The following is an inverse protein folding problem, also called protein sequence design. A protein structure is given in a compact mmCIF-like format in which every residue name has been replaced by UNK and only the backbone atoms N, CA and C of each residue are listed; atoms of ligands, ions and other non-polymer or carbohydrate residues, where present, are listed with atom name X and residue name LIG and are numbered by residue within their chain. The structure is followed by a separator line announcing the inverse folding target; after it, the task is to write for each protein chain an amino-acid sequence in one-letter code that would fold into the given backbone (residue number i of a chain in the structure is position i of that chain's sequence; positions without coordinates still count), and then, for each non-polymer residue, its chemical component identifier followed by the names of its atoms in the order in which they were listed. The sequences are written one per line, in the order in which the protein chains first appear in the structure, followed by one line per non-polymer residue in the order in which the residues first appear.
data_IF_234751933105
#
_entry.id   IF_234751933105
#
_cell.length_a   1.000
_cell.length_b   1.000
_cell.length_c   1.000
_cell.angle_alpha   90.00
_cell.angle_beta   90.00
_cell.angle_gamma   90.00
#
_symmetry.space_group_name_H-M   'P 1'
#
loop_
_entity.id
_entity.type
_entity.pdbx_description
1 polymer ?
#
# COMPACT_ATOMS: atom_id res chain seq x y z
N UNK A 1 19.42 -18.47 -3.55
CA UNK A 1 18.69 -19.08 -4.86
C UNK A 1 18.39 -17.24 -4.97
N UNK A 2 18.22 -17.23 -6.62
CA UNK A 2 18.19 -16.18 -7.45
C UNK A 2 16.83 -16.10 -6.87
N UNK A 3 16.23 -14.65 -6.84
CA UNK A 3 15.03 -14.37 -6.37
C UNK A 3 14.24 -13.83 -8.00
N UNK A 4 12.95 -14.52 -7.92
CA UNK A 4 12.42 -13.91 -9.57
C UNK A 4 12.37 -12.48 -9.96
N UNK A 5 12.85 -11.09 -9.38
CA UNK A 5 13.12 -10.14 -9.57
C UNK A 5 14.78 -9.95 -10.26
N UNK A 6 15.30 -10.74 -10.21
CA UNK A 6 17.00 -10.66 -10.57
C UNK A 6 16.81 -11.42 -12.00
N UNK A 7 15.83 -12.40 -12.55
CA UNK A 7 15.87 -12.49 -13.80
C UNK A 7 16.41 -11.08 -15.30
N UNK A 8 16.84 -10.68 -15.86
CA UNK A 8 16.67 -9.97 -17.03
C UNK A 8 15.88 -10.30 -18.16
N UNK A 9 15.50 -11.55 -18.24
CA UNK A 9 14.60 -11.79 -19.45
C UNK A 9 13.14 -12.24 -18.93
N UNK A 10 12.25 -12.08 -19.42
CA UNK A 10 10.82 -12.78 -19.34
C UNK A 10 10.78 -14.54 -19.21
N UNK A 11 11.60 -14.79 -20.24
CA UNK A 11 11.56 -16.63 -20.31
C UNK A 11 12.23 -16.66 -19.47
N UNK A 12 13.29 -16.68 -19.12
CA UNK A 12 13.81 -16.90 -17.20
C UNK A 12 13.34 -16.70 -16.56
N UNK A 13 12.63 -15.49 -15.91
CA UNK A 13 11.58 -15.28 -15.39
C UNK A 13 10.11 -16.36 -15.42
N UNK A 14 10.07 -16.59 -16.09
CA UNK A 14 8.87 -17.50 -16.34
C UNK A 14 8.82 -19.10 -16.39
N UNK A 15 10.46 -19.13 -16.56
CA UNK A 15 10.56 -20.54 -16.53
C UNK A 15 10.67 -21.17 -14.73
N UNK A 16 11.32 -20.06 -13.89
CA UNK A 16 11.33 -20.38 -12.35
C UNK A 16 10.15 -19.84 -11.99
N UNK A 17 9.14 -19.62 -12.34
CA UNK A 17 7.91 -19.14 -11.66
C UNK A 17 7.42 -19.93 -10.81
N UNK A 18 7.28 -20.29 -9.50
CA UNK A 18 6.94 -21.57 -8.77
C UNK A 18 6.09 -20.53 -7.85
N UNK A 19 5.08 -21.12 -7.13
CA UNK A 19 4.16 -20.54 -5.94
C UNK A 19 5.35 -20.21 -4.90
N UNK A 20 6.56 -20.98 -4.39
CA UNK A 20 7.32 -20.99 -3.83
C UNK A 20 8.13 -19.46 -4.28
N UNK A 21 9.05 -19.57 -5.37
CA UNK A 21 9.60 -18.70 -5.34
C UNK A 21 8.91 -16.91 -5.71
N UNK A 22 7.76 -17.15 -6.00
CA UNK A 22 6.72 -15.98 -5.56
C UNK A 22 6.63 -15.72 -4.10
N UNK A 23 6.31 -16.60 -3.11
CA UNK A 23 6.01 -16.10 -1.84
C UNK A 23 8.05 -15.68 -1.24
N UNK A 24 9.27 -16.13 -1.90
CA UNK A 24 10.53 -15.18 -1.47
C UNK A 24 10.52 -13.88 -1.76
N UNK A 25 9.86 -13.86 -2.07
CA UNK A 25 9.73 -12.11 -3.37
C UNK A 25 9.31 -11.01 -1.54
N UNK A 26 8.60 -11.67 -0.65
CA UNK A 26 7.84 -11.29 0.51
C UNK A 26 8.84 -11.44 1.66
N UNK A 27 8.66 -10.45 2.75
CA UNK A 27 9.10 -10.56 4.08
C UNK A 27 8.33 -11.34 4.81
N UNK A 28 6.92 -11.39 4.47
CA UNK A 28 6.30 -12.02 5.24
C UNK A 28 5.47 -13.59 4.56
N UNK A 29 4.90 -14.43 5.35
CA UNK A 29 4.53 -15.51 4.51
C UNK A 29 2.64 -15.51 4.39
N UNK A 30 2.39 -16.49 4.20
CA UNK A 30 0.72 -16.74 3.69
C UNK A 30 0.18 -16.65 5.21
N UNK A 31 0.46 -16.73 6.30
CA UNK A 31 -0.36 -16.85 7.84
C UNK A 31 0.14 -15.32 8.02
N UNK A 32 0.88 -14.40 7.81
CA UNK A 32 1.65 -13.38 8.81
C UNK A 32 2.13 -12.49 7.40
N UNK A 33 1.29 -12.03 6.56
CA UNK A 33 1.55 -10.83 5.52
C UNK A 33 0.69 -9.87 5.99
N UNK A 34 1.34 -8.59 6.30
CA UNK A 34 1.05 -7.26 5.98
C UNK A 34 1.15 -6.45 4.61
N UNK A 35 0.13 -6.24 3.99
CA UNK A 35 0.37 -5.63 2.31
C UNK A 35 0.75 -3.98 2.95
N UNK A 36 0.52 -3.39 4.12
CA UNK A 36 1.39 -2.20 3.79
C UNK A 36 2.84 -2.12 4.40
N UNK A 37 3.09 -3.03 4.75
CA UNK A 37 4.55 -3.61 5.31
C UNK A 37 5.22 -3.72 3.34
N UNK A 38 4.61 -4.80 3.19
CA UNK A 38 5.33 -5.14 1.58
C UNK A 38 5.48 -4.15 0.46
N UNK A 39 3.91 -3.65 0.45
CA UNK A 39 4.35 -2.36 -0.36
C UNK A 39 4.83 -1.09 0.35
N UNK A 40 4.71 -0.54 1.16
CA UNK A 40 4.94 0.84 1.38
C UNK A 40 6.16 0.65 2.60
N UNK A 41 5.96 0.09 4.03
CA UNK A 41 6.82 0.64 4.82
C UNK A 41 8.52 -0.18 4.40
N UNK A 42 8.72 -1.68 3.78
CA UNK A 42 9.98 -1.60 3.59
C UNK A 42 10.71 -1.30 2.72
N UNK A 43 10.14 -0.50 1.72
CA UNK A 43 10.78 0.58 0.80
C UNK A 43 11.16 1.99 1.13
N UNK A 44 10.83 2.53 2.30
CA UNK A 44 10.99 3.56 3.08
C UNK A 44 12.07 3.44 4.09
N UNK A 45 13.25 3.71 3.31
CA UNK A 45 15.01 3.85 3.69
C UNK A 45 14.90 5.66 3.88
N UNK A 46 14.49 6.30 3.76
CA UNK A 46 14.90 7.38 3.95
C UNK A 46 15.38 8.24 2.46
N UNK A 47 15.99 7.53 1.66
CA UNK A 47 15.91 8.16 0.26
C UNK A 47 14.92 9.20 -0.60
N UNK A 48 13.82 9.24 -0.26
CA UNK A 48 12.52 10.08 -0.85
C UNK A 48 12.60 9.33 -2.04
N UNK A 49 12.68 7.98 -2.53
CA UNK A 49 11.94 7.46 -3.01
C UNK A 49 10.41 7.36 -3.88
N UNK A 50 10.45 7.97 -5.21
CA UNK A 50 9.33 7.93 -5.62
C UNK A 50 8.25 6.66 -5.30
N UNK A 51 6.71 6.29 -5.14
CA UNK A 51 5.98 5.37 -5.05
C UNK A 51 4.89 5.79 -5.51
N UNK A 52 4.29 6.80 -5.36
CA UNK A 52 3.49 7.19 -6.42
C UNK A 52 3.47 8.27 -7.19
N UNK A 53 3.29 8.45 -8.14
CA UNK A 53 2.97 9.62 -9.56
C UNK A 53 1.52 9.87 -9.43
N UNK A 54 1.26 11.22 -9.27
CA UNK A 54 -0.17 11.87 -9.70
C UNK A 54 -0.56 12.66 -10.70
N UNK A 55 -0.71 11.97 -11.57
CA UNK A 55 -1.15 13.36 -12.45
C UNK A 55 -2.25 14.19 -12.63
N UNK A 56 -2.52 15.60 -12.46
CA UNK A 56 -3.47 15.92 -12.19
C UNK A 56 -4.21 17.07 -13.87
N UNK A 57 -5.40 16.89 -13.91
CA UNK A 57 -6.39 17.02 -15.30
C UNK A 57 -5.36 18.51 -15.76
N UNK A 58 -4.68 19.60 -14.85
CA UNK A 58 -4.70 20.85 -14.81
C UNK A 58 -3.15 21.09 -15.29
N UNK A 59 -2.73 19.32 -15.75
CA UNK A 59 -0.99 19.19 -16.04
C UNK A 59 -0.23 19.66 -15.02
N UNK A 60 -0.54 19.71 -13.41
CA UNK A 60 0.41 19.48 -12.29
C UNK A 60 1.00 17.68 -12.28
N UNK A 61 1.86 17.59 -12.37
CA UNK A 61 2.24 16.07 -11.39
C UNK A 61 2.81 16.16 -9.98
N UNK A 62 2.61 15.54 -8.84
CA UNK A 62 2.48 15.44 -7.85
C UNK A 62 3.48 13.79 -7.78
N UNK A 63 4.45 13.80 -6.45
CA UNK A 63 5.42 12.70 -6.10
C UNK A 63 4.94 12.79 -4.93
N UNK A 64 4.72 11.08 -4.26
CA UNK A 64 4.22 10.89 -3.29
C UNK A 64 5.76 9.99 -2.92
N UNK A 65 6.73 10.17 -1.98
CA UNK A 65 7.39 8.85 -1.87
C UNK A 65 6.60 8.11 -0.89
N UNK A 66 7.82 7.26 -1.05
CA UNK A 66 7.79 5.59 0.23
C UNK A 66 7.62 6.06 1.88
N UNK A 67 8.80 7.17 1.65
CA UNK A 67 8.98 8.20 3.32
C UNK A 67 7.77 8.45 3.46
N UNK A 68 6.63 9.81 2.76
CA UNK A 68 6.18 10.75 3.28
C UNK A 68 4.61 9.20 3.49
N UNK A 69 4.47 8.73 2.59
CA UNK A 69 3.23 7.71 2.81
C UNK A 69 3.37 6.71 4.18
N UNK A 70 4.58 6.15 4.23
CA UNK A 70 4.80 5.56 4.95
C UNK A 70 4.89 5.76 6.70
N UNK A 71 5.08 7.33 7.06
CA UNK A 71 5.26 8.11 7.65
C UNK A 71 3.59 8.57 7.93
N UNK A 72 3.11 8.89 7.17
CA UNK A 72 1.72 9.22 7.06
C UNK A 72 0.42 8.10 7.56
N UNK A 73 0.78 6.80 7.14
CA UNK A 73 0.07 5.51 7.48
C UNK A 73 0.25 5.16 9.09
N UNK A 74 1.76 5.11 9.37
CA UNK A 74 2.25 5.06 10.87
C UNK A 74 1.66 6.43 11.60
N UNK A 75 1.25 7.26 11.70
CA UNK A 75 0.63 8.17 12.80
C UNK A 75 -0.96 7.93 12.27
N UNK A 76 -1.44 7.56 11.45
CA UNK A 76 -2.94 7.32 10.96
C UNK A 76 -3.44 5.40 11.71
N UNK A 77 -2.25 4.95 11.65
CA UNK A 77 -2.69 3.48 12.34
C UNK A 77 -2.44 3.59 14.07
N UNK A 78 -1.43 4.62 14.52
CA UNK A 78 -1.70 5.07 16.30
C UNK A 78 -2.90 5.79 16.06
N UNK A 79 -3.62 6.59 15.33
CA UNK A 79 -4.87 7.18 15.67
C UNK A 79 -6.08 5.67 16.08
N UNK A 80 -5.87 5.20 14.67
CA UNK A 80 -7.17 4.34 15.29
C UNK A 80 -6.95 3.53 16.03
N UNK A 81 -6.28 2.99 16.31
CA UNK A 81 -5.61 2.01 17.83
C UNK A 81 -5.96 2.75 18.88
N UNK A 82 -5.82 4.32 18.97
CA UNK A 82 -6.38 5.42 19.90
C UNK A 82 -7.54 5.21 20.18
N UNK A 83 -8.45 5.32 19.37
CA UNK A 83 -9.88 5.29 19.04
C UNK A 83 -10.44 4.04 19.04
N UNK A 84 -9.18 2.89 19.22
CA UNK A 84 -9.80 1.57 19.63
C UNK A 84 -10.12 0.82 18.42
N UNK A 85 -9.85 1.33 17.48
CA UNK A 85 -10.34 -0.06 16.13
C UNK A 85 -9.70 -1.05 16.58
N UNK A 86 -10.16 -1.98 15.98
CA UNK A 86 -9.65 -3.40 16.08
C UNK A 86 -9.34 -4.38 14.62
N UNK A 87 -8.24 -5.73 14.68
CA UNK A 87 -8.41 -5.64 13.65
C UNK A 87 -9.35 -6.49 12.80
N UNK A 88 -9.54 -6.72 11.60
CA UNK A 88 -11.20 -6.88 10.78
C UNK A 88 -12.18 -5.69 10.69
N UNK A 89 -12.13 -4.85 11.57
CA UNK A 89 -12.93 -4.11 11.53
C UNK A 89 -13.09 -2.92 10.15
N UNK A 90 -13.79 -2.43 9.51
CA UNK A 90 -13.93 -1.93 8.35
C UNK A 90 -13.64 0.10 8.42
N UNK A 91 -12.47 0.62 7.78
CA UNK A 91 -12.58 1.83 7.73
C UNK A 91 -13.11 2.42 6.35
N UNK A 92 -14.12 2.76 6.05
CA UNK A 92 -14.63 3.44 4.89
C UNK A 92 -13.95 4.53 4.72
N UNK A 93 -13.58 5.07 3.75
CA UNK A 93 -12.70 6.88 3.08
C UNK A 93 -13.23 7.04 1.73
N UNK A 94 -13.71 8.15 1.66
CA UNK A 94 -13.83 8.38 0.27
C UNK A 94 -12.92 9.73 0.27
N UNK A 95 -11.96 10.07 -0.96
CA UNK A 95 -10.88 10.25 -1.27
C UNK A 95 -10.55 10.60 -2.77
N UNK A 96 -10.14 11.47 -3.33
CA UNK A 96 -9.37 11.51 -4.77
C UNK A 96 -8.29 10.81 -4.69
N UNK A 97 -7.62 10.71 -5.52
CA UNK A 97 -6.61 9.69 -5.03
C UNK A 97 -5.27 10.86 -4.96
N UNK A 98 -4.50 11.12 -3.70
CA UNK A 98 -4.03 11.94 -2.82
C UNK A 98 -2.74 11.03 -1.54
N UNK A 99 -2.02 12.34 -1.09
CA UNK A 99 -1.61 11.74 -0.14
C UNK A 99 -2.27 10.88 0.97
N UNK A 100 -3.81 11.74 1.85
CA UNK A 100 -4.61 11.09 2.30
C UNK A 100 -4.81 9.95 2.04
N UNK A 101 -5.40 9.80 1.16
CA UNK A 101 -6.09 8.53 0.20
C UNK A 101 -5.10 7.48 0.69
N UNK A 102 -3.71 7.65 0.13
CA UNK A 102 -2.46 6.59 0.45
C UNK A 102 -2.28 5.99 1.97
N UNK A 103 -2.47 7.11 2.65
CA UNK A 103 -2.30 7.49 4.11
C UNK A 103 -3.71 6.54 4.90
N UNK A 104 -4.53 6.64 4.52
CA UNK A 104 -5.71 5.73 4.65
C UNK A 104 -5.83 4.96 4.48
N UNK A 105 -5.53 3.95 3.40
CA UNK A 105 -5.19 2.61 2.92
C UNK A 105 -4.40 2.06 3.24
N UNK A 106 -3.26 2.68 3.28
CA UNK A 106 -1.87 2.03 4.03
C UNK A 106 -2.11 1.61 5.63
N UNK A 107 -2.49 2.81 6.09
CA UNK A 107 -2.65 3.07 7.63
C UNK A 107 -3.52 2.19 8.33
N UNK A 108 -4.46 1.69 7.75
CA UNK A 108 -5.93 1.11 7.90
C UNK A 108 -5.54 -0.42 7.67
N UNK A 109 -4.58 -1.17 6.58
CA UNK A 109 -4.11 -2.42 6.76
C UNK A 109 -2.87 -2.61 7.50
N UNK A 110 -1.99 -1.45 8.24
CA UNK A 110 -1.29 -1.37 8.98
C UNK A 110 -1.47 -1.97 10.92
N UNK A 111 -2.88 -1.48 10.50
CA UNK A 111 -3.74 -1.99 12.14
C UNK A 111 -4.41 -3.22 11.96
N UNK A 112 -4.36 -4.24 10.92
CA UNK A 112 -5.01 -5.28 10.14
C UNK A 112 -6.48 -4.60 9.91
N UNK A 113 -7.07 -3.67 10.44
CA UNK A 113 -8.11 -3.34 9.84
C UNK A 113 -8.18 -3.46 8.42
N UNK A 114 -9.53 -3.64 7.82
CA UNK A 114 -10.11 -3.49 6.18
C UNK A 114 -10.66 -2.40 5.67
N UNK A 115 -9.52 -1.72 4.70
CA UNK A 115 -9.25 -0.82 4.04
C UNK A 115 -10.74 -0.49 3.01
N UNK A 116 -11.72 0.33 3.08
CA UNK A 116 -12.69 -0.09 2.31
C UNK A 116 -13.03 1.29 1.54
N UNK A 117 -11.92 1.74 0.30
CA UNK A 117 -12.26 3.15 -0.73
C UNK A 117 -13.08 3.31 -1.43
N UNK A 118 -13.91 4.09 -1.76
CA UNK A 118 -15.30 4.42 -2.06
C UNK A 118 -14.90 4.95 -3.05
N UNK A 119 -15.64 5.13 -4.09
CA UNK A 119 -15.42 6.17 -5.14
C UNK A 119 -16.05 7.01 -5.41
N UNK A 120 -15.41 8.55 -5.47
CA UNK A 120 -15.82 10.06 -5.10
C UNK A 120 -16.87 9.99 -6.51
N UNK A 121 -16.70 9.53 -7.25
CA UNK A 121 -18.01 9.84 -8.22
C UNK A 121 -19.39 9.33 -8.04
N UNK A 122 -19.91 8.51 -6.97
CA UNK A 122 -21.01 8.13 -6.15
C UNK A 122 -21.31 8.79 -5.67
N UNK A 123 -22.89 9.75 -6.34
CA UNK A 123 -23.81 10.25 -5.70
C UNK A 123 -24.80 9.73 -4.31
N UNK A 124 -25.36 10.57 -3.36
CA UNK A 124 -25.59 10.70 -2.75
C UNK A 124 -26.48 9.03 -2.45
N UNK A 125 -27.19 8.48 -3.25
CA UNK A 125 -28.03 7.47 -4.06
C UNK A 125 -27.24 6.30 -3.88
N UNK A 126 -25.85 6.62 -3.90
CA UNK A 126 -25.11 4.99 -3.70
C UNK A 126 -24.13 4.69 -3.12
N UNK A 127 -24.45 5.68 -1.68
CA UNK A 127 -24.09 5.56 -0.70
C UNK A 127 -25.18 5.38 0.56
#
# INVERSE_FOLDING_TARGET
MAKLTDYRSYADAQAHATSAALWDLFDGDREDLNIAHECITRHADGSGRAAVRIAHADGRDEILSFDAIAAGAARFAHWLDAEGIQPGERIAFMLEPSLPFYVCLFGAMQTGAISVPLFTLFGPDAL
#
